data_IF_313973781262
#
_entry.id   IF_313973781262
#
_cell.length_a   1.000
_cell.length_b   1.000
_cell.length_c   1.000
_cell.angle_alpha   90.00
_cell.angle_beta   90.00
_cell.angle_gamma   90.00
#
_symmetry.space_group_name_H-M   'P 1'
#
loop_
_entity.id
_entity.type
_entity.pdbx_description
1 polymer ?
#
# COMPACT_ATOMS: atom_id res chain seq x y z
N UNK A 1 -60.61 -20.19 13.78
CA UNK A 1 -59.56 -19.32 14.52
C UNK A 1 -58.70 -18.65 13.32
N UNK A 2 -59.12 -17.30 13.15
CA UNK A 2 -58.09 -16.42 11.84
C UNK A 2 -56.68 -16.59 12.66
N UNK A 3 -55.54 -17.01 12.30
CA UNK A 3 -54.16 -16.55 12.47
C UNK A 3 -53.90 -15.20 12.05
N UNK A 4 -53.78 -13.92 12.58
CA UNK A 4 -53.06 -13.01 12.56
C UNK A 4 -51.57 -13.17 12.21
N UNK A 5 -51.19 -13.53 10.43
CA UNK A 5 -50.16 -13.65 9.82
C UNK A 5 -49.36 -11.82 9.97
N UNK A 6 -49.86 -11.07 10.43
CA UNK A 6 -49.40 -9.75 9.95
C UNK A 6 -48.43 -9.09 11.26
N UNK A 7 -48.34 -10.20 13.01
CA UNK A 7 -47.32 -9.55 13.62
C UNK A 7 -46.09 -10.60 13.10
N UNK A 8 -46.04 -11.71 12.61
CA UNK A 8 -44.95 -12.27 11.89
C UNK A 8 -43.88 -11.90 10.80
N UNK A 9 -44.56 -10.74 10.06
CA UNK A 9 -43.72 -9.85 9.41
C UNK A 9 -42.94 -8.79 9.57
N UNK A 10 -43.28 -8.52 10.47
CA UNK A 10 -43.35 -7.05 11.41
C UNK A 10 -41.62 -7.51 12.30
N UNK A 11 -41.87 -8.92 12.83
CA UNK A 11 -40.90 -9.58 13.53
C UNK A 11 -39.63 -9.96 12.51
N UNK A 12 -39.41 -10.37 11.56
CA UNK A 12 -38.59 -10.68 10.41
C UNK A 12 -38.06 -9.62 10.07
N UNK A 13 -38.72 -8.25 10.06
CA UNK A 13 -38.55 -7.04 9.30
C UNK A 13 -37.29 -6.59 10.55
N UNK A 14 -37.63 -6.34 11.71
CA UNK A 14 -36.96 -5.78 12.85
C UNK A 14 -35.43 -6.63 13.33
N UNK A 15 -35.55 -7.73 13.03
CA UNK A 15 -34.38 -8.76 13.11
C UNK A 15 -33.79 -8.35 12.25
N UNK A 16 -34.26 -8.33 10.62
CA UNK A 16 -33.04 -7.25 9.55
C UNK A 16 -32.78 -6.62 10.00
N UNK A 17 -33.28 -5.32 10.41
CA UNK A 17 -33.03 -4.44 9.95
C UNK A 17 -31.98 -4.19 11.31
N UNK A 18 -31.79 -5.20 12.40
CA UNK A 18 -30.34 -4.89 13.46
C UNK A 18 -29.57 -6.04 13.15
N UNK A 19 -29.60 -7.08 11.86
CA UNK A 19 -28.35 -8.02 11.33
C UNK A 19 -27.88 -7.30 10.45
N UNK A 20 -28.59 -6.58 9.65
CA UNK A 20 -28.06 -6.09 8.38
C UNK A 20 -27.12 -5.20 8.47
N UNK A 21 -27.12 -4.27 9.70
CA UNK A 21 -25.70 -3.15 9.53
C UNK A 21 -24.91 -3.67 10.08
N UNK A 22 -25.07 -4.92 10.67
CA UNK A 22 -23.67 -5.95 11.33
C UNK A 22 -23.10 -6.55 10.46
N UNK A 23 -24.14 -7.25 9.45
CA UNK A 23 -23.66 -7.83 8.26
C UNK A 23 -22.75 -6.80 7.02
N UNK A 24 -23.30 -5.56 6.82
CA UNK A 24 -22.88 -5.07 5.56
C UNK A 24 -21.50 -4.08 6.57
N UNK A 25 -21.45 -4.25 7.96
CA UNK A 25 -20.05 -3.70 8.56
C UNK A 25 -19.16 -4.73 8.32
N UNK A 26 -19.52 -6.13 8.71
CA UNK A 26 -18.62 -7.49 8.69
C UNK A 26 -18.22 -7.52 7.46
N UNK A 27 -18.66 -7.18 6.22
CA UNK A 27 -18.49 -7.05 5.04
C UNK A 27 -17.63 -6.53 4.34
N UNK A 28 -17.95 -5.06 4.82
CA UNK A 28 -16.93 -3.93 4.11
C UNK A 28 -15.53 -4.16 5.19
N UNK A 29 -16.10 -3.25 6.75
CA UNK A 29 -14.81 -3.21 7.54
C UNK A 29 -13.89 -4.39 7.74
N UNK A 30 -14.04 -5.08 7.77
CA UNK A 30 -13.52 -6.25 8.25
C UNK A 30 -11.83 -6.59 7.05
N UNK A 31 -12.68 -6.52 5.18
CA UNK A 31 -11.36 -6.62 4.68
C UNK A 31 -10.00 -5.37 5.26
N UNK A 32 -10.66 -4.15 5.16
CA UNK A 32 -10.35 -2.66 4.99
C UNK A 32 -8.86 -3.31 6.36
N UNK A 33 -9.68 -3.75 7.60
CA UNK A 33 -9.06 -3.37 8.82
C UNK A 33 -8.02 -4.58 9.13
N UNK A 34 -8.47 -6.03 8.30
CA UNK A 34 -7.31 -6.48 7.94
C UNK A 34 -6.12 -6.43 7.37
N UNK A 35 -6.36 -5.46 5.58
CA UNK A 35 -5.10 -5.04 5.20
C UNK A 35 -4.46 -3.85 5.73
N UNK A 36 -5.31 -3.25 6.31
CA UNK A 36 -4.37 -2.40 7.47
C UNK A 36 -3.17 -2.75 8.40
N UNK A 37 -3.83 -4.13 8.92
CA UNK A 37 -3.07 -4.62 9.76
C UNK A 37 -1.90 -5.35 9.04
N UNK A 38 -1.95 -5.73 7.77
CA UNK A 38 -0.81 -6.57 6.82
C UNK A 38 -0.39 -6.01 6.66
N UNK A 39 -0.60 -4.37 6.07
CA UNK A 39 0.67 -3.24 5.60
C UNK A 39 1.52 -3.06 6.88
N UNK A 40 0.57 -2.93 8.44
CA UNK A 40 1.67 -2.60 9.69
C UNK A 40 2.30 -3.80 10.17
N UNK A 41 2.43 -5.47 10.13
CA UNK A 41 2.69 -6.12 10.10
C UNK A 41 3.80 -6.24 9.34
N UNK A 42 3.50 -6.58 7.34
CA UNK A 42 4.55 -6.62 6.74
C UNK A 42 5.79 -5.22 7.26
N UNK A 43 5.15 -4.42 7.00
CA UNK A 43 6.34 -3.13 7.61
C UNK A 43 7.00 -3.49 8.43
N UNK A 44 6.40 -4.04 9.97
CA UNK A 44 7.25 -4.29 11.01
C UNK A 44 8.12 -6.05 10.92
N UNK A 45 7.79 -6.74 9.89
CA UNK A 45 8.30 -7.93 9.77
C UNK A 45 9.12 -7.55 8.16
N UNK A 46 9.14 -6.81 7.97
CA UNK A 46 10.05 -6.67 6.48
C UNK A 46 9.78 -7.57 5.74
N UNK A 47 8.58 -7.85 5.28
CA UNK A 47 7.96 -9.04 4.04
C UNK A 47 7.60 -8.18 2.85
N UNK A 48 8.84 -8.06 1.60
CA UNK A 48 8.59 -7.27 0.28
C UNK A 48 7.50 -7.88 -0.25
N UNK A 49 7.36 -9.42 -0.62
CA UNK A 49 6.66 -9.85 -1.34
C UNK A 49 5.07 -9.79 -0.91
N UNK A 50 4.69 -9.15 0.35
CA UNK A 50 3.13 -8.79 1.08
C UNK A 50 3.15 -7.73 0.34
N UNK A 51 3.94 -6.51 0.33
CA UNK A 51 4.00 -5.32 0.08
C UNK A 51 3.51 -5.24 -1.25
N UNK A 52 4.29 -6.09 -2.18
CA UNK A 52 4.22 -6.17 -3.57
C UNK A 52 2.42 -6.41 -3.86
N UNK A 53 2.61 -7.39 -2.93
CA UNK A 53 1.12 -8.17 -3.31
C UNK A 53 -0.16 -6.95 -2.68
N UNK A 54 0.11 -6.24 -1.99
CA UNK A 54 -0.80 -5.38 -1.37
C UNK A 54 -1.05 -4.15 -2.10
N UNK A 55 0.38 -3.40 -2.86
CA UNK A 55 0.39 -2.69 -3.69
C UNK A 55 -0.32 -2.92 -4.60
N UNK A 56 -0.43 -4.11 -5.42
CA UNK A 56 -1.00 -5.22 -7.16
C UNK A 56 -2.46 -4.83 -6.45
N UNK A 57 -3.05 -5.17 -5.38
CA UNK A 57 -4.38 -5.96 -5.28
C UNK A 57 -5.23 -3.97 -4.53
N UNK A 58 -4.51 -2.89 -4.03
CA UNK A 58 -4.85 -1.67 -4.02
C UNK A 58 -4.92 -0.72 -5.29
N UNK A 59 -3.81 -1.03 -6.28
CA UNK A 59 -4.20 -0.78 -7.64
C UNK A 59 -5.15 -1.43 -8.70
N UNK A 60 -5.48 -2.59 -8.12
CA UNK A 60 -6.39 -3.43 -8.69
C UNK A 60 -8.14 -2.73 -8.63
N UNK A 61 -7.99 -2.08 -7.17
CA UNK A 61 -9.30 -2.30 -6.47
C UNK A 61 -9.79 -0.69 -7.00
N UNK A 62 -8.50 0.42 -7.24
CA UNK A 62 -8.44 1.76 -7.59
C UNK A 62 -8.32 2.44 -6.26
N UNK A 63 -7.88 2.26 -5.55
CA UNK A 63 -7.53 3.08 -3.66
C UNK A 63 -5.78 3.29 -4.40
N UNK A 64 -5.18 4.13 -4.81
CA UNK A 64 -4.03 4.24 -5.21
C UNK A 64 -3.58 5.10 -4.24
N UNK A 65 -4.45 5.69 -2.97
CA UNK A 65 -3.73 6.08 -1.91
C UNK A 65 -2.96 5.30 -0.75
N UNK A 66 -3.81 4.26 -0.78
CA UNK A 66 -3.24 2.62 -0.22
C UNK A 66 -2.38 2.29 -0.79
N UNK A 67 -2.57 2.09 -2.11
CA UNK A 67 -0.82 1.60 -2.71
C UNK A 67 0.10 2.25 -2.40
N UNK A 68 0.24 3.67 -2.60
CA UNK A 68 1.03 4.70 -2.57
C UNK A 68 1.67 4.19 -1.11
N UNK A 69 0.50 4.41 -0.19
CA UNK A 69 1.24 4.01 1.22
C UNK A 69 1.91 2.34 1.16
N UNK A 70 1.79 1.34 0.80
CA UNK A 70 2.24 0.31 1.01
C UNK A 70 3.46 0.18 0.02
N UNK A 71 3.65 0.76 -1.37
CA UNK A 71 5.10 1.07 -1.56
C UNK A 71 6.25 2.22 -0.93
N UNK A 72 5.24 3.35 -0.54
CA UNK A 72 6.16 4.05 0.73
C UNK A 72 6.81 3.39 1.51
N UNK A 73 6.58 2.11 2.03
CA UNK A 73 6.46 1.08 3.58
C UNK A 73 7.68 0.45 2.94
N UNK A 74 7.90 -0.27 1.52
CA UNK A 74 8.76 -0.85 0.79
C UNK A 74 9.90 0.23 0.75
N UNK A 75 9.84 1.29 -0.12
CA UNK A 75 10.68 2.22 -0.34
C UNK A 75 11.48 3.01 0.43
N UNK A 76 10.98 2.97 1.97
CA UNK A 76 11.41 3.95 2.97
C UNK A 76 12.95 2.21 3.85
N UNK A 77 12.85 1.10 2.92
CA UNK A 77 13.82 0.15 3.83
C UNK A 77 15.20 0.75 3.31
N UNK A 78 15.96 1.48 3.72
CA UNK A 78 17.41 1.63 3.43
C UNK A 78 18.34 0.66 2.99
N UNK A 79 19.18 0.42 1.90
CA UNK A 79 20.31 -0.37 1.95
C UNK A 79 21.11 -0.42 2.49
N UNK A 80 21.77 -1.47 3.13
CA UNK A 80 22.85 -1.53 3.65
C UNK A 80 24.30 -1.40 2.54
N UNK A 81 25.36 -0.85 3.36
CA UNK A 81 26.47 -0.72 2.72
C UNK A 81 26.88 -1.87 1.66
N UNK A 82 26.44 -2.92 2.42
CA UNK A 82 26.47 -4.70 1.66
C UNK A 82 26.05 -4.61 0.78
N UNK A 83 24.52 -4.06 0.81
CA UNK A 83 23.36 -4.94 -0.12
C UNK A 83 23.83 -3.68 -1.01
N UNK A 84 24.30 -2.84 -1.37
CA UNK A 84 25.07 -1.57 -2.41
C UNK A 84 25.87 -2.27 -3.47
N UNK A 85 26.36 -2.91 -2.73
CA UNK A 85 27.56 -4.17 -3.75
C UNK A 85 26.67 -4.90 -4.52
N UNK A 86 25.37 -5.14 -4.30
CA UNK A 86 24.78 -6.09 -4.89
C UNK A 86 24.15 -5.54 -6.04
N UNK A 87 24.11 -5.08 -7.32
CA UNK A 87 23.90 -4.26 -8.09
C UNK A 87 21.98 -4.65 -8.82
N UNK A 88 21.85 -6.44 -8.33
CA UNK A 88 20.38 -6.80 -8.50
C UNK A 88 19.76 -6.44 -7.15
N UNK A 89 20.11 -5.92 -6.37
CA UNK A 89 19.31 -5.71 -4.91
C UNK A 89 18.96 -3.97 -5.03
N UNK A 90 19.79 -3.16 -5.75
CA UNK A 90 20.17 -2.11 -5.74
C UNK A 90 19.35 -1.54 -7.18
N UNK A 91 19.29 -2.55 -8.38
CA UNK A 91 18.19 -2.36 -9.09
C UNK A 91 16.86 -2.68 -8.62
N UNK A 92 16.34 -3.54 -8.05
CA UNK A 92 15.01 -4.20 -7.84
C UNK A 92 14.74 -2.11 -6.62
N UNK A 93 15.74 -1.96 -5.63
CA UNK A 93 15.28 -0.71 -5.33
C UNK A 93 15.14 0.22 -5.55
N UNK A 94 15.86 0.80 -6.90
CA UNK A 94 15.57 2.06 -7.98
C UNK A 94 14.24 2.07 -8.79
N UNK A 95 13.76 0.31 -8.64
CA UNK A 95 12.55 0.03 -9.76
C UNK A 95 11.26 0.52 -9.10
N UNK A 96 11.61 0.03 -7.10
CA UNK A 96 10.43 0.73 -6.40
C UNK A 96 10.12 1.40 -6.05
N UNK A 97 11.34 2.86 -6.15
CA UNK A 97 11.88 4.31 -6.02
C UNK A 97 11.20 4.42 -7.48
N UNK A 98 11.01 4.53 -8.60
CA UNK A 98 11.01 5.02 -9.88
C UNK A 98 9.04 4.75 -9.85
N UNK A 99 8.92 3.51 -9.67
CA UNK A 99 7.27 3.27 -9.25
C UNK A 99 6.43 4.35 -8.04
N UNK A 100 6.97 4.55 -7.17
CA UNK A 100 6.46 5.34 -6.19
C UNK A 100 6.48 6.87 -6.78
N UNK A 101 7.80 7.60 -7.46
CA UNK A 101 7.80 8.50 -8.14
C UNK A 101 6.65 8.74 -9.15
N UNK A 102 6.32 7.53 -10.37
CA UNK A 102 5.39 7.63 -11.28
C UNK A 102 4.03 7.45 -10.33
N UNK A 103 3.42 6.86 -9.32
CA UNK A 103 2.56 7.13 -8.83
C UNK A 103 2.09 8.51 -8.24
N UNK A 104 2.73 8.98 -7.59
CA UNK A 104 2.79 10.42 -6.99
C UNK A 104 2.34 11.44 -7.91
N UNK A 105 3.15 11.12 -9.35
CA UNK A 105 2.80 12.43 -10.24
C UNK A 105 1.82 11.59 -10.90
N UNK A 106 1.51 10.83 -11.09
CA UNK A 106 0.13 10.10 -12.13
C UNK A 106 -1.24 9.93 -11.34
N UNK A 107 -1.31 9.88 -10.21
CA UNK A 107 -2.45 10.04 -8.90
C UNK A 107 -2.59 11.01 -8.34
N UNK A 108 -1.35 11.76 -8.37
CA UNK A 108 -1.80 12.94 -7.48
C UNK A 108 -1.81 12.43 -6.31
N UNK A 109 -1.50 11.52 -5.32
CA UNK A 109 -1.02 11.10 -3.86
C UNK A 109 -0.01 11.58 -3.65
N UNK A 110 -0.23 12.81 -2.68
CA UNK A 110 0.98 13.42 -1.53
C UNK A 110 -0.03 14.12 -0.50
N UNK A 111 0.84 14.46 0.49
CA UNK A 111 0.02 15.17 1.68
C UNK A 111 -0.46 16.70 0.92
N UNK A 112 -1.23 17.08 1.82
CA UNK A 112 -1.48 18.49 1.53
C UNK A 112 -0.83 19.36 1.74
N UNK A 113 -0.83 20.45 0.28
CA UNK A 113 0.11 21.42 0.27
C UNK A 113 2.10 21.11 -0.32
N UNK A 114 1.75 19.77 -0.57
CA UNK A 114 2.64 19.35 -1.36
C UNK A 114 2.43 19.28 -3.18
N UNK A 115 3.28 19.68 -3.76
CA UNK A 115 3.05 19.54 -5.06
C UNK A 115 3.77 17.72 -5.97
N UNK A 116 2.53 17.57 -6.24
CA UNK A 116 2.78 15.95 -6.86
C UNK A 116 4.04 15.95 -7.94
N UNK A 117 4.53 17.36 -8.86
CA UNK A 117 5.48 16.62 -9.41
C UNK A 117 6.87 17.00 -8.65
N UNK A 118 7.15 18.19 -7.59
CA UNK A 118 8.32 17.94 -6.74
C UNK A 118 8.18 16.64 -5.93
N UNK A 119 7.39 16.36 -5.46
CA UNK A 119 7.93 15.16 -4.60
C UNK A 119 8.10 13.33 -5.55
N UNK A 120 7.17 13.73 -6.66
CA UNK A 120 7.87 12.75 -7.58
C UNK A 120 9.41 12.92 -8.00
N UNK A 121 9.65 14.03 -8.09
CA UNK A 121 11.42 14.42 -8.49
C UNK A 121 12.58 14.71 -7.40
N UNK A 122 12.23 14.62 -6.22
CA UNK A 122 12.59 13.59 -4.99
C UNK A 122 12.81 12.12 -4.74
N UNK A 123 12.00 11.72 -5.25
CA UNK A 123 12.00 10.33 -5.20
C UNK A 123 13.08 9.70 -6.12
N UNK A 124 12.65 10.46 -7.66
CA UNK A 124 13.50 9.86 -8.49
C UNK A 124 15.09 10.54 -7.94
N UNK A 125 15.29 11.69 -7.86
CA UNK A 125 16.53 12.00 -7.79
C UNK A 125 16.94 11.08 -6.17
N UNK A 126 16.61 10.26 -5.48
CA UNK A 126 17.08 9.70 -4.38
C UNK A 126 17.80 8.49 -5.18
N UNK A 127 16.41 7.41 -6.04
CA UNK A 127 16.92 6.70 -7.15
C UNK A 127 18.82 7.07 -7.60
N UNK A 128 18.42 8.01 -8.35
CA UNK A 128 19.69 8.69 -8.82
C UNK A 128 21.31 8.62 -7.97
N UNK A 129 20.63 9.14 -6.43
CA UNK A 129 21.73 8.79 -5.49
C UNK A 129 22.19 7.23 -5.15
N UNK A 130 21.15 6.26 -5.13
CA UNK A 130 21.36 5.30 -5.04
C UNK A 130 22.22 4.28 -5.86
N UNK A 131 22.28 4.93 -7.68
CA UNK A 131 22.98 4.30 -8.66
C UNK A 131 24.28 5.15 -8.69
N UNK A 132 24.32 5.98 -8.32
CA UNK A 132 25.68 6.95 -8.07
C UNK A 132 26.61 6.27 -7.16
N UNK A 133 26.35 5.96 -5.85
CA UNK A 133 26.61 5.50 -4.61
C UNK A 133 27.21 4.15 -5.43
N UNK A 134 26.71 3.17 -5.60
CA UNK A 134 26.75 1.69 -6.23
C UNK A 134 27.65 2.27 -6.89
N UNK A 135 27.71 2.79 -8.40
CA UNK A 135 29.10 2.93 -9.20
C UNK A 135 30.05 2.95 -8.34
N UNK A 136 30.00 4.09 -7.29
CA UNK A 136 31.15 4.89 -6.99
C UNK A 136 31.90 3.17 -5.75
N UNK A 137 30.71 2.64 -5.40
CA UNK A 137 31.55 1.51 -4.46
C UNK A 137 31.97 0.30 -5.73
N UNK A 138 31.57 0.47 -6.55
CA UNK A 138 32.06 -0.80 -7.82
C UNK A 138 33.71 -0.50 -7.84
N UNK A 139 33.54 0.99 -8.20
CA UNK A 139 35.10 1.33 -9.21
C UNK A 139 35.77 1.37 -8.03
N UNK A 140 35.64 1.62 -6.61
CA UNK A 140 36.54 1.62 -5.58
C UNK A 140 37.17 -0.10 -5.23
N UNK A 141 36.50 -0.60 -5.68
CA UNK A 141 36.59 -2.46 -5.58
C UNK A 141 37.50 -2.51 -6.69
N UNK A 142 37.66 -2.19 -7.83
CA UNK A 142 38.87 -2.37 -8.75
C UNK A 142 40.09 -1.48 -8.11
#
# INVERSE_FOLDING_TARGET
>A
ARADLTGCFRGIGLILSMVAPTIIMSMRVTPRVVKNFALAYAAAHRQPDVLEELETEYMQSGDYAAANQALELAADTKLSAEDLLHGDVVRAKVGDLAKLGEMRWRYRVVDHGQNPRDEAIKVLDEARELIEEHIRLEVAQQ
#
